data_IF_713013129316
#
_entry.id   IF_713013129316
#
_cell.length_a   1.000
_cell.length_b   1.000
_cell.length_c   1.000
_cell.angle_alpha   90.00
_cell.angle_beta   90.00
_cell.angle_gamma   90.00
#
_symmetry.space_group_name_H-M   'P 1'
#
loop_
_entity.id
_entity.type
_entity.pdbx_description
1 polymer ?
#
# COMPACT_ATOMS: atom_id res chain seq x y z
N UNK A 1 9.99 11.25 -14.09
CA UNK A 1 8.98 11.53 -15.27
C UNK A 1 7.80 10.76 -14.12
N UNK A 2 6.99 11.29 -13.31
CA UNK A 2 6.28 10.56 -12.43
C UNK A 2 5.26 9.86 -12.88
N UNK A 3 5.37 8.11 -13.12
CA UNK A 3 4.60 7.12 -13.47
C UNK A 3 2.94 8.24 -12.75
N UNK A 4 1.87 8.23 -13.78
CA UNK A 4 0.64 8.81 -13.89
C UNK A 4 -0.09 7.27 -13.33
N UNK A 5 -0.41 7.58 -11.49
CA UNK A 5 -1.23 6.90 -11.32
C UNK A 5 -3.03 7.09 -11.93
N UNK A 6 -3.25 6.29 -12.42
CA UNK A 6 -4.27 6.52 -13.06
C UNK A 6 -5.20 6.74 -12.20
N UNK A 7 -6.32 7.49 -12.64
CA UNK A 7 -7.29 8.49 -11.44
C UNK A 7 -8.15 7.55 -11.12
N UNK A 8 -8.79 6.07 -11.27
CA UNK A 8 -9.33 5.09 -11.05
C UNK A 8 -8.41 4.58 -9.80
N UNK A 9 -7.48 4.30 -9.80
CA UNK A 9 -6.92 3.83 -8.69
C UNK A 9 -6.07 5.09 -7.44
N UNK A 10 -6.45 5.62 -7.82
CA UNK A 10 -6.67 7.42 -6.58
C UNK A 10 -8.08 6.53 -6.13
N UNK A 11 -8.93 6.88 -6.90
CA UNK A 11 -10.76 6.32 -6.25
C UNK A 11 -10.26 5.47 -5.41
N UNK A 12 -10.04 4.46 -6.34
CA UNK A 12 -10.10 3.04 -5.34
C UNK A 12 -9.18 2.64 -4.17
N UNK A 13 -7.98 3.67 -4.20
CA UNK A 13 -7.16 3.42 -2.83
C UNK A 13 -8.09 4.46 -1.95
N UNK A 14 -8.47 5.68 -2.19
CA UNK A 14 -9.79 6.25 -1.01
C UNK A 14 -10.75 5.25 -0.67
N UNK A 15 -11.44 4.83 -1.36
CA UNK A 15 -11.86 4.02 -0.91
C UNK A 15 -11.53 2.96 -0.21
N UNK A 16 -10.55 2.18 -0.50
CA UNK A 16 -9.94 1.05 0.40
C UNK A 16 -9.48 1.30 1.67
N UNK A 17 -8.70 2.88 1.78
CA UNK A 17 -9.04 3.32 3.12
C UNK A 17 -9.82 3.75 3.70
N UNK A 18 -11.16 4.45 3.49
CA UNK A 18 -12.50 4.67 4.17
C UNK A 18 -13.08 3.21 4.09
N UNK A 19 -12.76 2.22 3.84
CA UNK A 19 -13.25 0.77 3.61
C UNK A 19 -12.51 0.30 5.43
N UNK A 20 -11.18 0.96 5.44
CA UNK A 20 -10.36 0.52 7.00
C UNK A 20 -10.12 -0.49 7.60
N UNK A 21 -9.96 -1.65 6.34
CA UNK A 21 -9.26 -2.80 5.99
C UNK A 21 -7.82 -2.40 6.20
N UNK A 22 -7.63 -1.79 7.07
CA UNK A 22 -5.89 -1.53 7.22
C UNK A 22 -5.67 -1.93 8.52
N UNK A 23 -4.94 -3.28 8.88
CA UNK A 23 -4.69 -4.15 9.95
C UNK A 23 -3.10 -3.91 10.07
N UNK A 24 -2.33 -3.33 10.61
CA UNK A 24 -1.06 -3.46 11.26
C UNK A 24 -0.71 -4.58 12.09
N UNK A 25 -0.60 -5.59 11.73
CA UNK A 25 0.35 -6.95 12.13
C UNK A 25 1.51 -7.07 13.08
N UNK A 26 2.48 -6.24 12.51
CA UNK A 26 3.20 -5.99 13.52
C UNK A 26 4.08 -4.45 13.29
N UNK A 27 5.16 -4.07 13.99
CA UNK A 27 5.78 -3.13 13.63
C UNK A 27 7.20 -4.00 14.52
N UNK A 28 8.49 -3.94 13.98
CA UNK A 28 9.68 -4.37 14.16
C UNK A 28 10.58 -3.14 13.48
N UNK A 29 10.91 -2.23 14.64
CA UNK A 29 12.03 -1.15 14.20
C UNK A 29 11.51 -0.46 13.23
N UNK A 30 12.50 0.06 12.23
CA UNK A 30 11.92 0.56 10.52
C UNK A 30 11.13 -0.39 9.42
N UNK A 31 10.33 -1.24 10.59
CA UNK A 31 9.37 -2.15 9.21
C UNK A 31 8.66 -2.42 10.24
N UNK A 32 6.82 -1.56 9.04
CA UNK A 32 5.68 -1.96 9.49
C UNK A 32 5.25 -2.86 8.60
N UNK A 33 4.86 -4.09 9.08
CA UNK A 33 3.94 -5.18 8.35
C UNK A 33 2.36 -4.80 8.94
N UNK A 34 1.74 -4.79 7.69
CA UNK A 34 0.52 -4.26 7.74
C UNK A 34 -0.21 -5.34 7.16
N UNK A 35 -1.41 -5.53 6.89
CA UNK A 35 -2.62 -6.26 5.80
C UNK A 35 -3.52 -5.42 5.54
N UNK A 36 -3.72 -4.99 4.63
CA UNK A 36 -4.14 -3.88 3.34
C UNK A 36 -5.44 -4.79 2.54
N UNK A 37 -6.68 -5.25 3.57
CA UNK A 37 -7.67 -5.63 2.06
C UNK A 37 -6.87 -7.59 2.43
N UNK A 38 -6.59 -7.89 2.90
CA UNK A 38 -6.50 -9.37 3.14
C UNK A 38 -4.85 -9.40 2.54
N UNK A 39 -4.07 -8.29 1.91
CA UNK A 39 -3.04 -8.76 1.42
C UNK A 39 -1.85 -8.29 2.47
N UNK A 40 -0.51 -8.62 2.43
CA UNK A 40 0.38 -8.19 3.31
C UNK A 40 1.09 -7.37 2.86
N UNK A 41 1.54 -6.12 3.35
CA UNK A 41 1.92 -4.70 3.15
C UNK A 41 2.70 -4.61 4.15
N UNK A 42 4.15 -4.73 3.20
CA UNK A 42 5.41 -3.75 4.20
C UNK A 42 5.93 -2.79 3.66
N UNK A 43 5.59 -2.09 4.93
CA UNK A 43 6.63 -0.34 4.72
C UNK A 43 7.46 -0.17 5.62
N UNK A 44 8.51 0.34 5.00
CA UNK A 44 10.20 0.61 5.88
C UNK A 44 9.94 1.39 6.08
N UNK A 45 9.82 2.43 7.10
CA UNK A 45 10.44 3.99 7.47
C UNK A 45 11.65 4.13 7.35
N UNK A 46 12.57 3.42 7.37
CA UNK A 46 14.53 3.87 7.15
C UNK A 46 14.79 4.25 5.32
N UNK A 47 14.11 3.12 4.49
CA UNK A 47 14.78 3.19 3.41
C UNK A 47 13.36 3.30 2.40
N UNK A 48 12.09 3.97 2.72
CA UNK A 48 10.99 4.16 1.70
C UNK A 48 10.64 3.05 1.22
N UNK A 49 11.16 1.80 1.44
CA UNK A 49 10.93 0.39 0.52
C UNK A 49 9.40 -0.36 1.32
N UNK A 50 8.85 0.22 0.29
CA UNK A 50 6.95 -0.39 0.21
C UNK A 50 6.91 -1.90 -0.46
N UNK A 51 6.62 -2.72 -0.35
CA UNK A 51 6.65 -3.98 -0.70
C UNK A 51 4.80 -4.57 -0.53
N UNK A 52 3.46 -4.64 -1.80
CA UNK A 52 2.63 -5.53 -1.46
C UNK A 52 3.04 -6.21 -2.04
N UNK A 53 2.29 -7.61 -1.49
CA UNK A 53 1.80 -9.04 -2.63
C UNK A 53 1.08 -8.84 -3.43
N UNK A 54 0.56 -8.09 -3.82
CA UNK A 54 -0.45 -7.92 -4.97
C UNK A 54 0.12 -7.81 -6.42
N UNK A 55 -0.73 -8.48 -7.01
CA UNK A 55 -0.39 -8.44 -8.48
C UNK A 55 -0.06 -7.26 -9.58
N UNK A 56 -0.45 -5.77 -8.80
CA UNK A 56 -0.67 -4.69 -9.54
C UNK A 56 0.58 -3.85 -8.97
N UNK A 57 1.20 -3.92 -7.61
CA UNK A 57 2.25 -3.73 -7.20
C UNK A 57 3.89 -4.57 -7.88
N UNK A 58 3.73 -5.81 -8.13
CA UNK A 58 4.58 -6.49 -8.93
C UNK A 58 4.79 -6.19 -9.98
N UNK A 59 3.21 -6.07 -10.79
CA UNK A 59 3.51 -5.83 -12.55
C UNK A 59 3.83 -4.14 -12.69
N UNK A 60 3.30 -3.18 -12.06
CA UNK A 60 3.21 -1.98 -12.46
C UNK A 60 4.11 -0.82 -11.44
N UNK A 61 4.77 -1.50 -9.96
CA UNK A 61 5.19 -1.09 -9.11
C UNK A 61 4.37 0.09 -8.22
N UNK A 62 3.16 0.09 -8.44
CA UNK A 62 2.38 0.79 -7.57
C UNK A 62 0.92 0.42 -7.11
N UNK A 63 0.06 0.19 -6.57
CA UNK A 63 -1.21 -0.52 -6.14
C UNK A 63 -2.26 0.43 -5.08
N UNK A 64 -3.51 -0.40 -5.55
CA UNK A 64 -4.36 0.46 -4.46
C UNK A 64 -4.20 0.42 -3.23
N UNK A 65 -3.64 -0.56 -2.28
CA UNK A 65 -2.98 -1.07 -1.18
C UNK A 65 -1.95 0.28 -0.50
N UNK A 66 -1.18 0.81 -1.80
CA UNK A 66 -0.29 1.68 -1.26
C UNK A 66 -0.71 3.26 -1.19
N UNK A 67 -1.41 2.86 -2.51
CA UNK A 67 -2.36 4.57 -2.34
C UNK A 67 -3.75 4.83 -0.87
N UNK A 68 -4.09 3.59 -0.69
CA UNK A 68 -4.61 3.73 0.48
C UNK A 68 -3.72 3.85 1.71
N UNK A 69 -2.91 3.26 1.96
CA UNK A 69 -1.84 3.76 3.18
C UNK A 69 -1.03 5.12 3.24
N UNK A 70 -1.22 5.68 1.53
CA UNK A 70 -0.35 7.11 1.45
C UNK A 70 -1.65 8.35 1.78
N UNK A 71 -2.50 7.77 1.98
CA UNK A 71 -3.70 9.08 1.67
C UNK A 71 -4.34 9.71 3.31
#
# INVERSE_FOLDING_TARGET
MAKLIPGKLRMEGVTLYETGNIEIIKEKGDRLYTRVAGEDLRYSLEDDLVFCACDFFQKRGYCVHLAALEH
#
